data_IF_682221298321
#
_entry.id   IF_682221298321
#
_cell.length_a   1.000
_cell.length_b   1.000
_cell.length_c   1.000
_cell.angle_alpha   90.00
_cell.angle_beta   90.00
_cell.angle_gamma   90.00
#
_symmetry.space_group_name_H-M   'P 1'
#
loop_
_entity.id
_entity.type
_entity.pdbx_description
1 polymer ?
#
# COMPACT_ATOMS: atom_id res chain seq x y z
N UNK A 1 8.54 -21.63 18.36
CA UNK A 1 7.70 -20.74 17.65
C UNK A 1 9.04 -19.78 16.88
N UNK A 2 9.20 -19.58 15.95
CA UNK A 2 10.22 -19.16 14.73
C UNK A 2 10.19 -17.50 15.83
N UNK A 3 11.29 -16.93 16.01
CA UNK A 3 11.32 -16.05 16.35
C UNK A 3 10.47 -14.76 15.15
N UNK A 4 10.23 -13.27 15.43
CA UNK A 4 9.49 -12.15 14.86
C UNK A 4 10.52 -11.42 14.45
N UNK A 5 10.41 -11.27 12.92
CA UNK A 5 11.90 -10.39 12.04
C UNK A 5 12.18 -8.90 13.40
N UNK A 6 10.95 -8.38 13.71
CA UNK A 6 10.85 -7.36 14.53
C UNK A 6 11.92 -7.26 15.97
N UNK A 7 11.71 -8.61 16.60
CA UNK A 7 12.39 -8.54 17.39
C UNK A 7 13.93 -9.65 17.06
N UNK A 8 13.97 -10.18 16.05
CA UNK A 8 15.75 -10.51 15.41
C UNK A 8 15.92 -9.26 15.28
N UNK A 9 15.60 -8.40 14.85
CA UNK A 9 16.34 -6.56 14.65
C UNK A 9 16.81 -6.48 16.17
N UNK A 10 16.04 -5.97 17.07
CA UNK A 10 16.26 -5.86 18.47
C UNK A 10 17.17 -6.66 19.33
N UNK A 11 16.98 -8.17 19.15
CA UNK A 11 18.08 -8.86 19.47
C UNK A 11 19.46 -8.75 18.93
N UNK A 12 19.76 -8.50 17.90
CA UNK A 12 20.91 -8.25 17.04
C UNK A 12 21.85 -7.15 17.16
N UNK A 13 20.76 -5.77 17.44
CA UNK A 13 21.20 -4.31 17.85
C UNK A 13 21.15 -3.62 16.71
N UNK A 14 19.97 -3.86 15.76
CA UNK A 14 19.25 -2.92 15.02
C UNK A 14 20.56 -3.41 13.77
N UNK A 15 21.46 -4.22 13.45
CA UNK A 15 22.74 -4.39 12.70
C UNK A 15 21.90 -4.48 11.29
N UNK A 16 22.19 -4.30 10.49
CA UNK A 16 21.79 -4.34 8.69
C UNK A 16 22.40 -5.91 7.87
N UNK A 17 23.84 -6.14 8.39
CA UNK A 17 24.40 -6.81 8.55
C UNK A 17 24.09 -8.03 9.04
N UNK A 18 23.70 -8.31 10.09
CA UNK A 18 23.06 -9.57 10.83
C UNK A 18 21.69 -9.54 10.24
N UNK A 19 20.53 -8.47 9.89
CA UNK A 19 19.43 -8.48 8.98
C UNK A 19 19.66 -9.04 7.35
N UNK A 20 20.62 -8.62 7.30
CA UNK A 20 20.71 -9.28 5.73
C UNK A 20 21.23 -10.72 5.52
N UNK A 21 21.89 -11.47 6.57
CA UNK A 21 22.45 -12.45 6.79
C UNK A 21 21.17 -13.28 6.67
N UNK A 22 20.22 -12.87 7.41
CA UNK A 22 19.18 -13.57 7.63
C UNK A 22 18.35 -13.59 6.27
N UNK A 23 17.96 -12.54 5.67
CA UNK A 23 17.00 -12.66 4.41
C UNK A 23 17.73 -12.22 3.20
N UNK A 24 18.09 -13.57 2.45
CA UNK A 24 19.18 -13.50 0.95
C UNK A 24 18.33 -12.50 0.47
N UNK A 25 17.16 -12.01 0.27
CA UNK A 25 16.48 -10.62 -0.69
C UNK A 25 17.53 -9.10 -0.48
N UNK A 26 18.03 -9.23 0.41
CA UNK A 26 18.82 -7.91 0.50
C UNK A 26 20.34 -7.85 0.40
N UNK A 27 21.25 -8.91 -0.06
CA UNK A 27 22.14 -8.92 -0.46
C UNK A 27 21.99 -9.69 -1.68
N UNK A 28 21.01 -9.80 -2.52
CA UNK A 28 21.25 -9.15 -3.42
C UNK A 28 21.31 -7.65 -4.63
N UNK A 29 20.89 -6.51 -3.49
CA UNK A 29 21.28 -5.25 -3.43
C UNK A 29 22.77 -5.14 -3.79
N UNK A 30 23.87 -6.09 -3.23
CA UNK A 30 25.17 -5.90 -3.77
C UNK A 30 25.34 -5.94 -5.26
N UNK A 31 24.61 -6.60 -5.93
CA UNK A 31 24.47 -6.17 -7.39
C UNK A 31 23.69 -5.30 -8.37
N UNK A 32 23.35 -4.36 -7.74
CA UNK A 32 22.45 -3.06 -8.10
C UNK A 32 23.62 -2.18 -8.10
N UNK A 33 23.81 -1.53 -9.24
CA UNK A 33 24.71 -0.22 -9.08
C UNK A 33 24.13 0.78 -9.00
N UNK A 34 24.46 1.73 -8.51
CA UNK A 34 24.24 3.00 -8.59
C UNK A 34 24.45 4.59 -9.22
N UNK A 35 24.03 5.32 -9.47
CA UNK A 35 24.31 6.37 -10.44
C UNK A 35 25.37 7.29 -9.46
N UNK A 36 26.83 7.12 -9.71
CA UNK A 36 27.62 8.03 -9.14
C UNK A 36 27.74 9.26 -8.39
N UNK A 37 27.02 9.98 -9.33
CA UNK A 37 26.57 11.54 -8.62
C UNK A 37 25.95 11.66 -7.59
N UNK A 38 25.17 10.91 -7.55
CA UNK A 38 24.28 10.76 -6.18
C UNK A 38 24.34 9.79 -5.14
N UNK A 39 25.24 8.65 -5.31
CA UNK A 39 25.85 7.52 -5.00
C UNK A 39 27.03 7.26 -5.09
N UNK A 40 28.34 8.30 -4.28
CA UNK A 40 29.30 7.72 -4.67
C UNK A 40 30.01 6.36 -4.01
N UNK A 41 29.08 6.63 -3.31
CA UNK A 41 29.11 5.10 -1.75
C UNK A 41 29.34 3.91 -1.95
N UNK A 42 28.77 3.83 -3.73
CA UNK A 42 28.72 2.19 -4.28
C UNK A 42 27.59 1.35 -4.60
N UNK A 43 27.38 0.14 -4.20
CA UNK A 43 25.95 -0.36 -4.86
C UNK A 43 24.83 -0.30 -3.74
N UNK A 44 23.74 -0.55 -3.81
CA UNK A 44 22.42 -0.63 -2.99
C UNK A 44 22.66 -0.48 -1.55
N UNK A 45 23.81 -1.82 -1.67
CA UNK A 45 23.86 -2.41 -0.31
C UNK A 45 24.40 -1.53 0.51
N UNK A 46 25.60 -1.22 0.13
CA UNK A 46 26.88 -0.42 0.54
C UNK A 46 25.63 0.86 1.16
N UNK A 47 24.96 1.60 0.42
CA UNK A 47 24.20 2.68 0.64
C UNK A 47 23.36 2.24 1.53
N UNK A 48 22.26 0.93 1.34
CA UNK A 48 21.29 0.79 2.40
C UNK A 48 21.84 0.42 4.17
N UNK A 49 23.06 -0.11 4.06
CA UNK A 49 24.10 0.05 5.77
C UNK A 49 24.26 1.16 5.95
N UNK A 50 25.03 2.53 5.46
CA UNK A 50 24.82 3.74 5.44
C UNK A 50 23.68 4.12 6.04
N UNK A 51 22.67 3.88 5.30
CA UNK A 51 21.25 4.74 5.77
C UNK A 51 20.63 3.57 7.27
N UNK A 52 20.67 2.79 7.64
CA UNK A 52 20.92 2.23 8.70
C UNK A 52 21.49 2.73 9.59
N UNK A 53 22.91 2.71 9.32
CA UNK A 53 23.69 3.40 10.24
C UNK A 53 22.97 5.16 10.93
N UNK A 54 22.70 5.43 9.80
CA UNK A 54 22.39 7.18 9.88
C UNK A 54 21.61 7.61 10.79
N UNK A 55 20.45 6.27 10.36
CA UNK A 55 19.06 6.46 11.22
C UNK A 55 19.32 6.40 12.77
N UNK A 56 20.13 5.37 12.90
CA UNK A 56 20.46 5.08 14.62
C UNK A 56 20.74 6.46 14.96
N UNK A 57 21.87 6.73 14.58
CA UNK A 57 22.89 7.91 14.95
C UNK A 57 21.49 9.19 15.05
N UNK A 58 20.18 9.43 14.26
CA UNK A 58 19.67 10.50 14.63
C UNK A 58 19.07 10.10 15.88
N UNK A 59 19.31 12.09 16.41
CA UNK A 59 18.68 12.21 18.07
C UNK A 59 17.36 12.12 18.51
N UNK A 60 16.46 12.18 17.23
CA UNK A 60 15.10 11.52 16.99
C UNK A 60 15.10 9.97 17.61
N UNK A 61 15.97 8.89 17.02
CA UNK A 61 15.72 7.91 17.00
C UNK A 61 15.55 7.23 19.05
N UNK A 62 16.37 7.92 19.58
CA UNK A 62 16.05 7.67 21.20
C UNK A 62 14.85 8.07 21.33
N UNK A 63 13.78 9.09 21.22
CA UNK A 63 12.35 9.32 21.71
C UNK A 63 11.19 8.46 20.63
N UNK A 64 11.93 7.48 19.98
CA UNK A 64 10.59 6.65 19.04
C UNK A 64 10.40 5.20 20.45
N UNK A 65 9.21 4.97 20.39
CA UNK A 65 9.04 3.71 21.15
C UNK A 65 9.71 3.05 20.49
N UNK A 66 9.82 1.01 20.87
CA UNK A 66 10.19 0.42 20.49
C UNK A 66 9.83 -0.35 18.90
N UNK A 67 8.78 -0.27 19.03
CA UNK A 67 8.01 -0.92 18.23
C UNK A 67 8.39 0.19 16.73
N UNK A 68 8.24 1.60 16.34
CA UNK A 68 8.83 2.28 16.01
C UNK A 68 10.34 2.10 15.56
N UNK A 69 11.18 1.96 16.62
CA UNK A 69 12.47 1.94 16.00
C UNK A 69 12.67 0.94 15.06
N UNK A 70 11.85 -0.49 15.52
CA UNK A 70 12.16 -1.97 14.68
C UNK A 70 11.46 -1.59 13.39
N UNK A 71 10.60 -1.11 13.20
CA UNK A 71 9.43 -0.83 11.77
C UNK A 71 10.03 -0.05 11.23
N UNK A 72 11.13 1.27 11.67
CA UNK A 72 11.45 1.84 10.85
C UNK A 72 13.15 1.86 10.66
N UNK A 73 13.25 0.99 10.93
CA UNK A 73 14.63 0.09 10.84
C UNK A 73 14.39 -0.91 9.67
N UNK A 74 13.44 -1.75 9.56
CA UNK A 74 13.22 -2.59 8.86
C UNK A 74 12.67 -1.91 7.62
N UNK A 75 11.87 -0.52 7.26
CA UNK A 75 11.57 0.28 6.35
C UNK A 75 12.80 0.86 5.73
N UNK A 76 14.35 1.06 6.39
CA UNK A 76 15.15 1.65 6.08
C UNK A 76 16.24 0.39 5.42
N UNK A 77 16.52 -1.09 6.00
CA UNK A 77 17.02 -2.43 5.64
C UNK A 77 16.06 -2.42 4.15
N UNK A 78 15.03 -2.00 4.04
CA UNK A 78 14.55 -2.43 2.24
C UNK A 78 13.61 -1.22 2.09
N UNK A 79 13.76 0.30 1.80
CA UNK A 79 13.69 1.68 1.31
C UNK A 79 14.04 1.28 0.04
N UNK A 80 15.07 0.50 -0.79
CA UNK A 80 15.70 0.22 -2.23
C UNK A 80 15.52 -0.84 -2.58
N UNK A 81 14.87 -1.87 -2.28
CA UNK A 81 14.67 -3.29 -2.38
C UNK A 81 13.95 -3.37 -4.16
N UNK A 82 13.12 -2.10 -4.36
CA UNK A 82 12.93 -2.13 -5.65
C UNK A 82 14.10 -2.41 -6.88
N UNK A 83 14.72 -1.55 -6.25
CA UNK A 83 15.92 -1.42 -7.74
C UNK A 83 16.58 -2.67 -7.80
N UNK A 84 16.17 -4.16 -7.28
CA UNK A 84 16.60 -4.94 -7.60
C UNK A 84 15.71 -5.66 -9.15
N UNK A 85 14.78 -5.31 -8.96
CA UNK A 85 13.72 -5.18 -10.28
C UNK A 85 13.84 -3.96 -11.47
N UNK A 86 14.08 -3.03 -11.24
CA UNK A 86 14.04 -1.75 -11.62
C UNK A 86 14.80 -0.92 -12.45
N UNK A 87 15.97 -1.50 -12.03
CA UNK A 87 17.23 -0.56 -12.16
C UNK A 87 17.85 -1.17 -13.95
N UNK A 88 18.64 -0.30 -14.31
CA UNK A 88 18.45 -0.09 -16.09
C UNK A 88 19.55 0.74 -16.12
N UNK A 89 20.26 0.67 -17.69
CA UNK A 89 21.18 1.34 -18.03
C UNK A 89 20.34 2.49 -18.74
N UNK A 90 20.48 3.92 -18.63
CA UNK A 90 20.47 4.92 -19.83
C UNK A 90 21.53 5.71 -20.31
N UNK A 91 21.61 5.58 -21.24
CA UNK A 91 23.45 6.12 -21.97
C UNK A 91 24.11 6.12 -20.48
N UNK A 92 24.76 4.82 -20.59
CA UNK A 92 25.63 3.92 -19.99
C UNK A 92 25.67 4.62 -18.00
N UNK A 93 24.13 5.32 -17.93
CA UNK A 93 24.42 5.53 -16.15
C UNK A 93 22.93 4.44 -15.82
N UNK A 94 23.40 4.16 -14.62
CA UNK A 94 22.02 3.39 -14.11
C UNK A 94 20.95 4.24 -13.18
N UNK A 95 20.56 3.83 -13.48
CA UNK A 95 18.95 4.21 -13.24
C UNK A 95 18.07 3.29 -12.82
N UNK A 96 16.46 4.08 -11.83
CA UNK A 96 15.78 3.11 -11.20
C UNK A 96 14.51 3.39 -11.07
N UNK A 97 13.60 4.12 -12.33
CA UNK A 97 12.47 4.64 -12.27
C UNK A 97 11.73 3.69 -11.55
N UNK A 98 10.45 4.40 -10.90
CA UNK A 98 9.75 3.95 -10.30
C UNK A 98 10.24 2.79 -8.79
N UNK A 99 11.32 2.53 -8.20
CA UNK A 99 11.40 2.05 -7.49
C UNK A 99 10.62 1.63 -6.25
N UNK A 100 10.32 2.62 -5.98
CA UNK A 100 9.35 2.75 -4.59
C UNK A 100 8.38 2.24 -4.90
N UNK A 101 7.30 2.08 -6.23
CA UNK A 101 5.98 1.70 -6.45
C UNK A 101 6.84 -0.31 -6.41
N UNK A 102 7.74 -0.31 -7.12
CA UNK A 102 8.73 -1.65 -7.46
C UNK A 102 8.53 -2.50 -5.86
N UNK A 103 9.60 -1.50 -5.09
CA UNK A 103 10.05 -2.01 -4.00
C UNK A 103 8.66 -1.98 -3.20
N UNK A 104 7.57 -1.37 -2.68
CA UNK A 104 6.63 -1.67 -1.92
C UNK A 104 5.57 -2.96 -2.21
N UNK A 105 5.53 -3.05 -3.46
CA UNK A 105 5.22 -4.29 -4.24
C UNK A 105 5.36 -5.58 -3.70
N UNK A 106 7.08 -5.80 -3.78
CA UNK A 106 8.06 -6.66 -4.09
C UNK A 106 8.40 -7.37 -2.23
N UNK A 107 8.18 -6.01 -1.66
CA UNK A 107 8.15 -6.23 0.12
C UNK A 107 7.15 -6.91 0.69
N UNK A 108 5.60 -6.16 0.06
CA UNK A 108 4.65 -6.69 0.44
C UNK A 108 4.26 -8.01 0.17
N UNK A 109 4.91 -8.95 -1.40
CA UNK A 109 5.07 -10.23 -1.64
C UNK A 109 5.82 -10.57 -0.92
N UNK A 110 6.60 -10.56 -0.89
CA UNK A 110 8.03 -11.06 0.17
C UNK A 110 7.21 -11.69 1.79
N UNK A 111 7.20 -10.56 2.28
CA UNK A 111 5.99 -10.69 3.39
C UNK A 111 5.10 -11.55 3.81
N UNK A 112 4.05 -11.17 2.70
CA UNK A 112 3.36 -12.11 2.26
C UNK A 112 2.78 -13.45 1.99
N UNK A 113 3.84 -14.20 1.33
CA UNK A 113 4.71 -15.26 0.94
C UNK A 113 5.16 -15.82 2.33
N UNK A 114 6.00 -15.68 2.85
CA UNK A 114 7.44 -15.73 3.70
C UNK A 114 6.45 -15.36 5.16
N UNK A 115 5.02 -15.16 5.37
CA UNK A 115 4.41 -14.79 6.88
C UNK A 115 5.10 -15.54 7.99
N UNK A 116 5.20 -16.74 8.10
CA UNK A 116 6.32 -17.06 9.10
C UNK A 116 7.38 -16.82 9.82
N UNK A 117 8.22 -16.33 8.22
CA UNK A 117 9.84 -15.39 8.55
C UNK A 117 9.37 -13.96 8.90
N UNK A 118 8.52 -13.48 8.37
CA UNK A 118 8.51 -11.82 8.82
C UNK A 118 7.53 -11.96 10.23
N UNK A 119 6.88 -12.47 9.85
CA UNK A 119 5.58 -12.61 11.21
C UNK A 119 5.32 -11.51 11.89
N UNK A 120 5.04 -10.50 10.42
CA UNK A 120 4.38 -8.98 10.71
C UNK A 120 2.73 -8.99 10.73
N UNK A 121 1.93 -8.55 11.46
CA UNK A 121 0.75 -8.28 11.30
C UNK A 121 0.57 -7.74 10.18
N UNK A 122 -0.48 -7.53 9.47
CA UNK A 122 -1.24 -6.45 8.14
C UNK A 122 -0.75 -5.08 8.91
N UNK A 123 -0.71 -4.70 9.31
CA UNK A 123 -0.71 -2.86 9.69
C UNK A 123 0.97 -2.53 9.72
N UNK A 124 1.45 -3.69 10.54
CA UNK A 124 2.79 -3.49 10.44
C UNK A 124 3.72 -3.87 9.21
N UNK A 125 3.28 -4.73 8.26
CA UNK A 125 3.68 -5.02 6.97
C UNK A 125 3.23 -3.16 5.97
N UNK A 126 1.99 -3.34 6.14
CA UNK A 126 1.48 -1.97 5.46
C UNK A 126 2.45 -0.52 5.75
N UNK A 127 2.41 -0.40 6.85
CA UNK A 127 3.98 0.37 7.80
C UNK A 127 5.25 0.32 6.54
N UNK A 128 5.49 -0.65 7.00
CA UNK A 128 6.92 -0.77 5.74
C UNK A 128 6.80 -0.68 4.53
N UNK A 129 5.97 -1.62 4.45
CA UNK A 129 5.46 -1.23 2.34
C UNK A 129 4.93 0.41 2.17
N UNK A 130 4.47 1.19 3.01
CA UNK A 130 3.84 2.72 2.28
C UNK A 130 5.07 3.00 3.20
N UNK A 131 6.34 2.90 3.96
CA UNK A 131 7.45 3.58 4.08
C UNK A 131 8.59 3.90 2.71
N UNK A 132 8.53 2.60 2.35
CA UNK A 132 9.07 2.39 1.13
C UNK A 132 8.72 2.84 0.13
N UNK A 133 6.97 3.22 -0.23
CA UNK A 133 6.58 3.55 -1.23
C UNK A 133 6.82 5.16 -1.31
N UNK A 134 7.12 6.07 0.41
CA UNK A 134 6.97 7.29 0.62
C UNK A 134 7.80 7.85 0.26
N UNK A 135 9.07 6.99 0.59
CA UNK A 135 10.67 7.24 1.20
C UNK A 135 11.09 8.51 0.59
N UNK A 136 11.18 8.56 -0.75
CA UNK A 136 11.49 9.31 -1.69
C UNK A 136 10.67 11.00 -1.55
N UNK A 137 9.49 10.74 -1.44
CA UNK A 137 8.11 11.93 -1.45
C UNK A 137 9.09 13.33 -1.14
N UNK A 138 9.99 13.12 0.57
CA UNK A 138 10.23 13.91 1.37
C UNK A 138 11.35 14.98 0.03
N UNK A 139 12.24 14.14 -0.57
CA UNK A 139 13.60 14.53 -1.18
C UNK A 139 12.53 15.65 -2.37
N UNK A 140 11.57 14.38 -2.93
CA UNK A 140 11.24 15.39 -4.61
C UNK A 140 9.62 16.18 -4.37
N UNK A 141 9.43 16.21 -3.14
CA UNK A 141 8.00 17.03 -2.87
C UNK A 141 7.63 17.83 -3.51
N UNK A 142 8.29 18.79 -3.55
CA UNK A 142 8.07 20.61 -4.56
C UNK A 142 8.35 20.69 -5.73
N UNK A 143 9.16 19.23 -6.35
CA UNK A 143 8.92 18.50 -8.13
C UNK A 143 7.69 18.07 -8.34
N UNK A 144 6.56 17.15 -7.38
CA UNK A 144 5.38 17.07 -7.85
C UNK A 144 4.37 17.93 -8.60
N UNK A 145 3.05 17.79 -8.96
CA UNK A 145 2.74 18.53 -9.90
C UNK A 145 1.23 18.45 -9.05
N UNK A 146 1.22 18.28 -7.95
CA UNK A 146 -0.19 18.53 -6.55
C UNK A 146 1.13 18.20 -5.61
N UNK A 147 1.83 19.00 -4.99
CA UNK A 147 3.10 18.39 -3.89
C UNK A 147 1.75 17.94 -2.27
N UNK A 148 1.06 19.25 -1.89
CA UNK A 148 0.16 18.77 -0.89
C UNK A 148 -0.74 18.22 -1.32
N UNK A 149 -1.61 17.54 -2.01
CA UNK A 149 -2.24 16.67 -2.26
C UNK A 149 -1.23 14.69 -2.28
N UNK A 150 -0.50 15.33 -2.80
CA UNK A 150 0.68 13.82 -2.21
C UNK A 150 1.13 13.84 -1.03
N UNK A 151 1.70 14.65 -0.49
CA UNK A 151 1.85 14.72 1.25
C UNK A 151 0.74 14.29 1.81
N UNK A 152 -0.58 15.02 1.78
CA UNK A 152 -1.72 14.42 2.56
C UNK A 152 -2.41 12.76 2.09
N UNK A 153 -2.32 12.85 1.07
CA UNK A 153 -2.03 11.16 0.71
C UNK A 153 -0.57 10.18 1.74
N UNK A 154 0.12 10.65 1.39
CA UNK A 154 1.34 10.37 2.58
C UNK A 154 0.58 10.13 3.99
N UNK A 155 0.48 11.10 4.16
CA UNK A 155 -0.42 11.14 5.93
C UNK A 155 -1.62 10.39 6.26
N UNK A 156 -2.40 9.66 4.85
CA UNK A 156 -3.17 8.98 5.10
C UNK A 156 -2.94 7.43 5.70
N UNK A 157 -1.63 7.34 5.47
CA UNK A 157 -1.06 5.71 4.85
C UNK A 157 0.07 5.29 6.00
N UNK A 158 1.02 6.48 6.40
CA UNK A 158 1.81 6.59 7.19
C UNK A 158 2.23 7.74 8.19
N UNK A 159 2.60 7.88 9.26
CA UNK A 159 2.99 9.06 9.79
C UNK A 159 3.99 10.36 9.60
N UNK A 160 3.65 11.20 9.06
CA UNK A 160 4.55 11.99 8.24
C UNK A 160 6.35 12.40 9.04
N UNK A 161 5.90 12.15 10.28
CA UNK A 161 7.31 12.46 10.94
C UNK A 161 8.69 11.35 10.97
N UNK A 162 8.00 9.79 10.55
CA UNK A 162 8.46 8.53 10.62
C UNK A 162 9.17 8.70 9.17
N UNK A 163 8.58 8.61 8.34
CA UNK A 163 8.63 9.33 6.81
C UNK A 163 9.57 10.08 6.67
N UNK A 164 10.26 11.02 7.38
CA UNK A 164 10.91 12.66 7.58
C UNK A 164 11.84 11.78 8.17
N UNK A 165 12.32 10.98 8.89
CA UNK A 165 13.33 10.56 9.99
C UNK A 165 13.80 9.51 9.09
N UNK A 166 13.34 8.58 8.00
CA UNK A 166 13.41 7.67 7.02
C UNK A 166 14.26 8.44 5.89
N UNK A 167 13.61 9.33 5.76
CA UNK A 167 14.23 10.28 4.27
C UNK A 167 15.44 11.13 4.99
N UNK A 168 15.69 11.60 5.98
CA UNK A 168 16.64 12.27 6.73
C UNK A 168 17.79 11.42 6.36
N UNK A 169 17.63 10.13 7.06
CA UNK A 169 18.75 8.92 7.25
C UNK A 169 19.11 8.37 5.45
N UNK A 170 18.18 8.53 4.58
CA UNK A 170 18.60 8.05 3.52
C UNK A 170 19.66 8.94 2.79
N UNK A 171 19.43 10.68 3.15
CA UNK A 171 20.09 11.99 2.32
C UNK A 171 21.82 11.54 3.27
N UNK A 172 21.29 11.51 4.85
CA UNK A 172 23.10 11.25 5.25
C UNK A 172 23.46 9.93 4.85
N UNK A 173 23.30 8.98 4.50
CA UNK A 173 23.87 7.85 3.93
C UNK A 173 24.58 7.93 2.51
N UNK A 174 23.84 8.78 1.92
CA UNK A 174 24.19 9.08 0.42
C UNK A 174 26.21 9.70 0.66
N UNK A 175 26.60 9.53 -0.16
CA UNK A 175 27.89 10.42 -0.34
C UNK A 175 27.41 10.88 -1.73
N UNK A 176 27.39 12.80 -1.97
CA UNK A 176 26.84 13.37 -2.54
C UNK A 176 27.06 14.66 -2.74
N UNK A 177 27.96 15.53 -3.92
CA UNK A 177 27.77 16.44 -3.78
C UNK A 177 26.77 17.64 -3.68
N UNK A 178 25.36 17.24 -3.67
CA UNK A 178 24.33 17.82 -3.87
C UNK A 178 23.61 17.45 -1.98
N UNK A 179 24.06 17.08 -1.68
CA UNK A 179 23.24 16.79 0.31
C UNK A 179 23.37 17.71 0.96
N UNK A 180 23.56 19.04 1.00
CA UNK A 180 23.20 19.73 1.64
C UNK A 180 21.54 20.46 1.22
N UNK A 181 21.45 20.58 -0.11
CA UNK A 181 20.30 20.91 -1.25
C UNK A 181 19.22 19.50 -0.66
N UNK A 182 20.14 17.89 -0.64
CA UNK A 182 18.40 17.39 -0.48
C UNK A 182 17.87 17.48 1.22
N UNK A 183 18.83 18.11 1.52
CA UNK A 183 18.67 18.09 3.39
C UNK A 183 17.92 18.70 3.71
N UNK A 184 18.16 20.50 3.02
CA UNK A 184 16.79 21.34 3.07
C UNK A 184 15.79 20.90 2.46
N UNK A 185 15.27 20.58 1.18
CA UNK A 185 14.31 19.64 0.70
C UNK A 185 13.61 18.86 1.92
N UNK A 186 14.59 17.72 2.74
CA UNK A 186 13.79 17.31 3.53
C UNK A 186 12.84 17.96 4.70
N UNK A 187 13.85 19.01 5.21
CA UNK A 187 13.44 19.73 6.45
C UNK A 187 12.31 20.47 5.49
N UNK A 188 12.40 21.19 4.55
CA UNK A 188 10.99 22.06 3.91
C UNK A 188 9.78 21.16 4.04
N UNK A 189 9.73 19.24 3.42
CA UNK A 189 8.83 18.76 3.75
C UNK A 189 8.51 18.94 5.52
N UNK A 190 9.62 18.59 6.21
CA UNK A 190 8.79 18.69 7.63
C UNK A 190 7.78 19.83 7.78
N UNK A 191 8.86 21.37 7.63
CA UNK A 191 7.95 21.90 8.10
C UNK A 191 6.44 22.37 7.56
N UNK A 192 6.37 22.40 6.18
CA UNK A 192 5.15 22.38 5.51
C UNK A 192 4.09 21.29 6.09
N UNK A 193 4.69 19.81 6.64
CA UNK A 193 3.53 18.63 7.05
C UNK A 193 3.58 19.58 8.45
N UNK A 194 3.96 19.94 9.50
CA UNK A 194 3.76 20.63 10.68
C UNK A 194 2.93 21.91 10.40
N UNK A 195 3.23 22.89 9.26
CA UNK A 195 2.06 23.73 8.95
C UNK A 195 0.97 23.05 9.02
N UNK A 196 0.13 22.56 8.04
CA UNK A 196 -0.64 21.20 7.65
C UNK A 196 -0.90 20.82 9.03
N UNK A 197 -0.14 20.41 10.08
CA UNK A 197 -0.58 19.61 11.50
C UNK A 197 -1.05 18.18 11.09
N UNK A 198 0.06 17.79 10.05
CA UNK A 198 -0.08 16.39 9.60
C UNK A 198 0.84 15.42 9.77
N UNK A 199 2.06 16.25 11.01
CA UNK A 199 3.44 15.31 11.22
C UNK A 199 2.91 13.57 11.76
N UNK A 200 1.79 14.02 13.21
CA UNK A 200 1.76 12.69 13.67
C UNK A 200 0.13 12.00 13.36
N UNK A 201 -0.69 12.95 12.11
CA UNK A 201 -2.24 12.41 12.15
C UNK A 201 -1.98 12.87 10.83
N UNK A 202 -3.14 12.42 10.22
CA UNK A 202 -4.02 12.43 8.85
C UNK A 202 -4.78 13.80 8.83
N UNK A 203 -4.78 14.82 7.62
CA UNK A 203 -5.43 15.57 7.46
C UNK A 203 -7.06 15.80 8.25
N UNK A 204 -7.22 16.71 8.56
CA UNK A 204 -8.59 16.58 9.34
C UNK A 204 -9.77 17.44 8.43
N UNK A 205 -10.10 16.79 7.73
CA UNK A 205 -11.10 17.38 6.67
C UNK A 205 -12.23 17.64 7.37
N UNK A 206 -12.81 18.30 6.96
CA UNK A 206 -14.28 18.85 7.30
C UNK A 206 -15.78 17.52 7.86
N UNK A 207 -15.19 16.80 6.60
CA UNK A 207 -16.14 15.64 6.63
C UNK A 207 -15.26 14.36 5.49
N UNK A 208 -15.79 13.44 6.18
CA UNK A 208 -15.41 11.87 5.39
C UNK A 208 -15.21 12.75 3.13
N UNK A 209 -16.63 12.90 3.02
CA UNK A 209 -17.02 13.43 1.82
C UNK A 209 -15.73 14.26 1.50
N UNK A 210 -15.58 15.31 1.60
CA UNK A 210 -15.01 16.55 1.44
C UNK A 210 -13.51 15.39 1.11
N UNK A 211 -12.99 15.24 2.36
CA UNK A 211 -11.67 13.95 2.14
C UNK A 211 -11.59 13.35 0.62
N UNK A 212 -12.97 12.41 0.59
CA UNK A 212 -12.91 11.65 -0.99
C UNK A 212 -12.85 12.45 -2.03
N UNK A 213 -13.63 13.95 -1.82
CA UNK A 213 -13.70 14.63 -3.17
C UNK A 213 -11.73 14.93 -3.81
N UNK A 214 -11.61 15.91 -2.31
CA UNK A 214 -10.44 16.25 -2.29
C UNK A 214 -9.46 15.26 -3.33
N UNK A 215 -9.43 14.21 -2.92
CA UNK A 215 -8.56 13.28 -3.44
C UNK A 215 -8.60 12.47 -4.70
N UNK A 216 -9.59 12.78 -5.34
CA UNK A 216 -10.76 12.50 -6.32
C UNK A 216 -10.70 13.83 -7.54
N UNK A 217 -10.45 14.96 -7.11
CA UNK A 217 -10.76 16.31 -7.71
C UNK A 217 -9.26 16.50 -7.74
N UNK A 218 -8.74 17.53 -8.86
CA UNK A 218 -7.38 18.29 -8.93
C UNK A 218 -7.58 19.53 -8.62
N UNK A 219 -8.74 20.18 -8.31
CA UNK A 219 -8.43 21.48 -8.22
C UNK A 219 -9.21 22.10 -6.86
N UNK A 220 -9.48 21.19 -6.14
CA UNK A 220 -10.07 21.58 -4.64
C UNK A 220 -9.26 21.55 -3.44
N UNK A 221 -9.54 22.24 -2.82
CA UNK A 221 -8.48 23.06 -2.02
C UNK A 221 -8.86 21.92 -0.12
N UNK A 222 -7.70 21.92 0.31
CA UNK A 222 -8.31 20.64 1.54
C UNK A 222 -9.00 21.02 2.46
N UNK A 223 -8.80 23.00 3.05
CA UNK A 223 -9.42 23.31 3.88
C UNK A 223 -11.39 23.42 3.22
N UNK A 224 -11.61 23.29 2.33
CA UNK A 224 -12.84 23.25 1.94
C UNK A 224 -13.87 22.07 2.68
N UNK A 225 -15.22 22.82 3.12
CA UNK A 225 -16.07 21.81 3.43
C UNK A 225 -17.34 21.27 2.65
N UNK A 226 -17.23 20.57 1.59
CA UNK A 226 -18.75 20.56 1.03
C UNK A 226 -19.54 19.46 1.71
N UNK A 227 -20.92 20.15 0.62
CA UNK A 227 -22.09 19.14 1.65
C UNK A 227 -22.04 18.09 0.94
N UNK A 228 -22.19 16.61 2.20
CA UNK A 228 -22.51 15.76 1.97
C UNK A 228 -23.85 15.26 0.83
N UNK A 229 -23.62 15.35 -0.60
CA UNK A 229 -24.88 15.12 -1.42
C UNK A 229 -24.83 13.47 -1.83
N UNK A 230 -24.16 12.37 -1.07
CA UNK A 230 -24.45 10.76 -1.63
C UNK A 230 -25.33 11.12 -1.10
N UNK A 231 -26.42 9.47 -2.00
CA UNK A 231 -27.71 9.15 -1.68
C UNK A 231 -28.02 7.87 -1.24
N UNK A 232 -27.39 6.88 -1.66
CA UNK A 232 -26.84 5.93 -1.05
C UNK A 232 -25.48 4.87 -1.40
N UNK A 233 -25.91 3.91 -1.31
CA UNK A 233 -24.22 3.08 -0.72
C UNK A 233 -23.92 2.20 -1.85
N UNK A 234 -22.89 2.06 -1.91
CA UNK A 234 -22.07 1.28 -2.78
C UNK A 234 -20.73 0.60 -2.28
N UNK A 235 -20.76 -0.85 -2.21
CA UNK A 235 -19.71 -1.49 -1.46
C UNK A 235 -19.09 -2.32 -2.88
N UNK A 236 -17.72 -1.45 -2.55
CA UNK A 236 -16.41 -2.33 -4.44
C UNK A 236 -15.91 -3.33 -2.92
N UNK A 237 -15.86 -4.61 -3.39
CA UNK A 237 -14.98 -5.60 -2.73
C UNK A 237 -13.38 -5.51 -3.36
N UNK A 238 -12.78 -5.95 -2.87
CA UNK A 238 -10.99 -5.67 -3.31
C UNK A 238 -10.37 -6.84 -2.55
N UNK A 239 -9.56 -7.68 -3.23
CA UNK A 239 -8.82 -8.96 -2.79
C UNK A 239 -8.55 -9.88 -3.67
N UNK A 240 -7.48 -11.00 -3.02
CA UNK A 240 -7.04 -12.04 -4.43
C UNK A 240 -8.38 -13.05 -4.17
N UNK A 241 -8.23 -13.81 -5.13
CA UNK A 241 -9.69 -14.95 -5.25
C UNK A 241 -9.30 -15.80 -3.88
N UNK A 242 -10.44 -16.60 -4.14
CA UNK A 242 -10.22 -17.05 -2.38
C UNK A 242 -9.62 -16.38 -0.98
N UNK A 243 -9.71 -15.05 -1.30
CA UNK A 243 -9.75 -14.42 0.11
C UNK A 243 -11.15 -14.11 1.31
N UNK A 244 -12.20 -15.04 0.18
CA UNK A 244 -13.63 -14.61 1.37
C UNK A 244 -14.36 -13.68 0.95
N UNK A 245 -14.62 -13.22 -0.28
CA UNK A 245 -15.08 -12.43 -0.54
C UNK A 245 -16.85 -12.98 -0.89
N UNK A 246 -17.06 -14.00 -1.29
CA UNK A 246 -18.08 -14.32 -1.98
C UNK A 246 -18.88 -15.14 0.01
N UNK A 247 -18.15 -15.40 0.52
CA UNK A 247 -18.51 -15.61 2.34
C UNK A 247 -19.02 -14.57 2.74
N UNK A 248 -17.97 -13.79 2.62
CA UNK A 248 -18.32 -12.48 3.46
C UNK A 248 -19.48 -11.87 3.04
N UNK A 249 -19.90 -12.21 1.48
CA UNK A 249 -21.41 -11.35 0.90
C UNK A 249 -22.66 -12.52 1.06
N UNK A 250 -22.00 -13.70 1.90
CA UNK A 250 -22.98 -14.41 2.25
C UNK A 250 -23.31 -14.09 3.54
N UNK A 251 -22.96 -13.64 4.45
CA UNK A 251 -22.43 -13.25 5.96
C UNK A 251 -23.12 -12.03 6.12
N UNK A 252 -23.09 -11.33 5.65
CA UNK A 252 -23.58 -9.67 5.78
C UNK A 252 -24.54 -9.18 4.78
N UNK A 253 -24.73 -10.04 3.68
CA UNK A 253 -26.10 -9.74 2.81
C UNK A 253 -27.18 -10.59 3.11
N UNK A 254 -27.27 -11.69 3.87
CA UNK A 254 -28.42 -12.70 3.64
C UNK A 254 -28.73 -12.41 5.07
N UNK A 255 -28.31 -11.61 6.47
CA UNK A 255 -28.69 -11.42 8.14
C UNK A 255 -29.33 -10.17 8.15
N UNK A 256 -29.68 -9.33 7.00
CA UNK A 256 -30.42 -8.34 7.23
C UNK A 256 -31.87 -8.37 6.16
N UNK A 257 -32.77 -7.43 6.75
CA UNK A 257 -34.19 -6.84 5.87
C UNK A 257 -33.78 -6.43 4.42
N UNK A 258 -32.25 -5.96 4.23
CA UNK A 258 -32.16 -5.80 3.12
C UNK A 258 -30.94 -6.49 2.00
N UNK A 259 -31.64 -7.66 1.29
CA UNK A 259 -30.82 -8.38 0.69
C UNK A 259 -30.27 -7.44 -0.66
N UNK A 260 -29.18 -6.81 -0.49
CA UNK A 260 -28.76 -6.26 -1.68
C UNK A 260 -28.57 -7.03 -3.12
N UNK A 261 -28.64 -6.12 -4.40
CA UNK A 261 -28.09 -7.25 -5.41
C UNK A 261 -26.85 -6.83 -5.54
N UNK A 262 -25.87 -8.27 -6.09
CA UNK A 262 -24.49 -8.62 -6.41
C UNK A 262 -24.64 -8.33 -7.74
N UNK A 263 -23.27 -7.55 -8.28
CA UNK A 263 -22.68 -8.01 -9.35
C UNK A 263 -21.13 -8.37 -9.05
N UNK A 264 -21.44 -10.00 -9.60
CA UNK A 264 -20.27 -10.79 -9.47
C UNK A 264 -19.80 -10.77 -11.18
N UNK A 265 -18.78 -10.40 -11.32
CA UNK A 265 -17.80 -10.52 -12.76
C UNK A 265 -17.55 -12.19 -12.89
N UNK A 266 -17.26 -13.10 -11.84
CA UNK A 266 -17.29 -14.37 -11.73
C UNK A 266 -18.34 -14.87 -12.47
N UNK A 267 -19.77 -14.86 -11.46
CA UNK A 267 -21.53 -15.14 -12.14
C UNK A 267 -21.40 -14.93 -13.28
N UNK A 268 -21.27 -13.42 -13.80
CA UNK A 268 -22.19 -12.83 -14.95
C UNK A 268 -20.72 -14.02 -16.09
N UNK A 269 -19.56 -14.41 -16.20
CA UNK A 269 -18.15 -15.43 -17.04
C UNK A 269 -18.90 -17.19 -16.92
N UNK A 270 -19.79 -16.71 -15.44
CA UNK A 270 -20.45 -18.93 -15.67
C UNK A 270 -21.94 -18.74 -16.34
N UNK A 271 -22.36 -18.13 -16.57
CA UNK A 271 -23.93 -17.09 -16.89
C UNK A 271 -23.43 -17.37 -18.35
N UNK A 272 -22.82 -16.87 -18.59
CA UNK A 272 -21.93 -16.26 -20.27
C UNK A 272 -21.61 -17.98 -20.86
N UNK A 273 -20.71 -18.55 -20.04
CA UNK A 273 -20.37 -19.79 -20.10
C UNK A 273 -18.56 -19.73 -21.45
N UNK A 274 -18.39 -18.73 -20.92
CA UNK A 274 -16.78 -17.64 -20.93
C UNK A 274 -15.70 -18.07 -20.25
N UNK A 275 -14.60 -18.97 -20.46
CA UNK A 275 -13.45 -19.20 -20.16
C UNK A 275 -13.01 -18.33 -19.12
N UNK A 276 -12.33 -18.27 -18.00
CA UNK A 276 -11.66 -17.39 -16.85
C UNK A 276 -10.55 -16.40 -17.59
N UNK A 277 -10.02 -16.73 -18.80
CA UNK A 277 -8.83 -15.78 -19.20
C UNK A 277 -9.53 -15.27 -20.44
N UNK A 278 -10.52 -15.07 -21.54
CA UNK A 278 -10.69 -15.00 -22.15
C UNK A 278 -12.07 -13.56 -22.21
N UNK A 279 -12.02 -13.27 -22.79
CA UNK A 279 -13.45 -11.87 -22.90
C UNK A 279 -13.66 -10.87 -22.24
N UNK A 280 -12.60 -10.89 -20.70
CA UNK A 280 -12.71 -10.17 -19.75
C UNK A 280 -13.76 -8.69 -20.04
N UNK A 281 -12.65 -7.87 -21.19
CA UNK A 281 -13.39 -6.78 -21.22
C UNK A 281 -14.94 -7.12 -21.60
N UNK A 282 -16.02 -7.91 -22.40
CA UNK A 282 -16.77 -7.93 -22.67
C UNK A 282 -18.07 -8.25 -20.95
N UNK A 283 -16.70 -9.05 -19.90
CA UNK A 283 -17.79 -8.89 -18.71
C UNK A 283 -17.60 -7.68 -18.23
N UNK A 284 -16.58 -7.31 -18.26
CA UNK A 284 -16.97 -6.15 -17.23
C UNK A 284 -17.51 -4.86 -17.97
N UNK A 285 -17.54 -5.01 -18.98
CA UNK A 285 -18.77 -4.16 -19.64
C UNK A 285 -20.32 -4.12 -19.44
N UNK A 286 -20.36 -5.79 -19.33
CA UNK A 286 -21.89 -6.35 -19.00
C UNK A 286 -21.98 -5.80 -17.20
N UNK A 287 -21.47 -6.28 -16.37
CA UNK A 287 -21.23 -5.42 -14.96
C UNK A 287 -21.52 -4.08 -14.93
N UNK A 288 -20.41 -3.06 -15.59
CA UNK A 288 -20.89 -2.06 -15.48
C UNK A 288 -22.33 -1.03 -16.60
N UNK A 289 -22.90 -2.22 -17.59
CA UNK A 289 -24.29 -1.64 -17.80
C UNK A 289 -25.32 -2.13 -16.51
N UNK A 290 -24.71 -3.32 -15.83
CA UNK A 290 -25.55 -3.25 -14.84
C UNK A 290 -25.67 -2.53 -13.58
N UNK A 291 -24.68 -2.34 -13.61
CA UNK A 291 -23.80 -0.61 -12.59
C UNK A 291 -24.81 0.13 -12.65
N UNK A 292 -25.01 0.36 -13.81
CA UNK A 292 -25.44 2.04 -14.45
C UNK A 292 -26.92 2.00 -14.27
N UNK A 293 -27.71 0.69 -14.57
CA UNK A 293 -28.95 0.31 -13.78
C UNK A 293 -29.22 0.89 -12.54
N UNK A 294 -28.39 0.06 -11.86
CA UNK A 294 -28.55 0.40 -10.10
C UNK A 294 -28.52 1.89 -10.18
N UNK A 295 -26.86 2.53 -10.03
CA UNK A 295 -26.86 4.00 -10.13
C UNK A 295 -28.01 4.52 -10.64
N UNK A 296 -28.81 5.01 -11.92
CA UNK A 296 -29.65 5.73 -12.09
C UNK A 296 -30.85 5.37 -11.66
N UNK A 297 -31.18 4.36 -10.57
CA UNK A 297 -31.95 4.29 -10.02
C UNK A 297 -31.74 4.46 -8.40
N UNK A 298 -30.72 4.83 -7.82
CA UNK A 298 -30.10 4.87 -6.68
C UNK A 298 -30.22 3.67 -6.11
N UNK A 299 -29.93 2.83 -6.38
CA UNK A 299 -30.35 1.50 -5.76
C UNK A 299 -28.58 1.28 -5.21
N UNK A 300 -28.67 0.74 -3.80
CA UNK A 300 -27.56 -0.01 -3.12
C UNK A 300 -27.22 -1.19 -4.03
N UNK A 301 -25.79 -1.58 -3.99
CA UNK A 301 -25.71 -2.90 -4.60
C UNK A 301 -23.92 -3.22 -4.08
N UNK A 302 -23.88 -4.28 -4.09
CA UNK A 302 -22.27 -4.61 -4.29
C UNK A 302 -21.71 -4.87 -5.44
N UNK A 303 -20.40 -4.75 -5.27
CA UNK A 303 -19.47 -4.94 -6.46
C UNK A 303 -18.70 -5.95 -6.13
N UNK A 304 -18.82 -7.02 -6.46
CA UNK A 304 -17.51 -8.36 -6.65
C UNK A 304 -16.48 -8.95 -7.50
N UNK A 305 -15.76 -8.48 -7.24
CA UNK A 305 -14.37 -8.48 -7.85
C UNK A 305 -13.42 -8.29 -7.45
N UNK A 306 -12.48 -8.74 -7.77
CA UNK A 306 -10.90 -9.02 -7.04
C UNK A 306 -10.46 -7.44 -7.05
N UNK A 307 -10.61 -6.75 -7.97
CA UNK A 307 -10.20 -5.42 -7.72
C UNK A 307 -9.03 -4.89 -7.70
N UNK A 308 -7.71 -5.88 -7.97
CA UNK A 308 -6.86 -5.64 -7.17
C UNK A 308 -5.69 -4.30 -7.53
N UNK A 309 -6.00 -3.55 -8.70
CA UNK A 309 -5.20 -2.27 -9.44
C UNK A 309 -5.83 -0.97 -8.47
N UNK A 310 -5.24 -0.29 -8.04
CA UNK A 310 -5.01 0.87 -7.89
C UNK A 310 -5.98 2.06 -8.97
N UNK A 311 -5.67 1.85 -10.25
CA UNK A 311 -6.43 2.39 -11.56
C UNK A 311 -7.71 2.01 -11.47
N UNK A 312 -8.06 0.90 -11.50
CA UNK A 312 -9.29 -0.16 -11.60
C UNK A 312 -10.35 0.44 -10.61
N UNK A 313 -10.25 0.46 -9.12
CA UNK A 313 -10.64 1.01 -8.16
C UNK A 313 -11.09 2.76 -8.43
N UNK A 314 -9.95 3.12 -9.02
CA UNK A 314 -10.33 4.48 -8.83
C UNK A 314 -11.28 4.84 -9.72
N UNK A 315 -11.15 3.78 -11.45
CA UNK A 315 -12.55 4.15 -12.47
C UNK A 315 -13.83 3.88 -11.80
N UNK A 316 -14.08 2.26 -10.86
CA UNK A 316 -15.16 2.13 -10.59
C UNK A 316 -15.45 3.31 -9.44
N UNK A 317 -14.79 3.56 -8.44
CA UNK A 317 -15.04 4.61 -7.28
C UNK A 317 -15.68 6.38 -8.13
N UNK A 318 -14.82 6.83 -9.18
CA UNK A 318 -15.38 7.62 -9.92
C UNK A 318 -16.82 7.40 -10.33
N UNK A 319 -16.76 6.61 -11.28
CA UNK A 319 -17.92 6.43 -11.67
C UNK A 319 -19.06 6.16 -10.62
N UNK A 320 -19.46 5.62 -9.59
CA UNK A 320 -20.32 5.30 -9.21
C UNK A 320 -20.26 6.81 -8.36
N UNK A 321 -19.31 7.45 -7.55
CA UNK A 321 -19.43 9.33 -7.04
C UNK A 321 -20.17 10.06 -7.89
N UNK A 322 -19.82 9.97 -9.44
CA UNK A 322 -20.72 10.28 -10.21
C UNK A 322 -22.41 10.76 -10.14
N UNK A 323 -22.79 9.31 -9.94
CA UNK A 323 -24.07 9.07 -9.35
C UNK A 323 -24.61 9.62 -8.09
N UNK A 324 -23.61 9.85 -7.64
CA UNK A 324 -23.82 10.18 -6.02
C UNK A 324 -23.87 9.39 -4.76
N UNK A 325 -23.07 8.41 -5.48
CA UNK A 325 -23.13 6.94 -4.60
C UNK A 325 -21.93 7.20 -3.37
N UNK A 326 -22.07 6.84 -2.12
CA UNK A 326 -21.32 6.52 -0.97
C UNK A 326 -20.47 5.29 -1.30
N UNK A 327 -19.09 5.39 -1.99
CA UNK A 327 -18.48 4.14 -2.25
C UNK A 327 -17.60 3.89 -0.85
N UNK A 328 -18.12 2.85 -0.17
CA UNK A 328 -17.04 1.49 0.65
C UNK A 328 -16.28 0.77 -0.15
N UNK A 329 -14.73 0.71 -0.13
CA UNK A 329 -14.16 -0.06 -0.29
C UNK A 329 -13.35 -0.90 0.84
N UNK A 330 -14.23 -2.22 0.46
CA UNK A 330 -13.88 -3.77 1.45
C UNK A 330 -12.85 -4.09 0.96
N UNK A 331 -11.96 -4.56 1.67
CA UNK A 331 -10.45 -5.41 1.26
C UNK A 331 -10.40 -6.64 1.81
N UNK A 332 -10.40 -7.18 1.60
CA UNK A 332 -10.27 -8.82 2.45
C UNK A 332 -8.85 -9.47 2.20
N UNK A 333 -8.31 -9.97 2.82
CA UNK A 333 -6.87 -10.98 3.17
C UNK A 333 -7.26 -12.14 3.95
N UNK A 334 -6.96 -13.21 3.76
CA UNK A 334 -6.14 -14.25 4.33
C UNK A 334 -4.53 -14.65 4.19
N UNK A 335 -4.02 -15.81 5.08
CA UNK A 335 -3.17 -15.69 5.20
C UNK A 335 -2.64 -16.41 3.26
N UNK A 336 -1.60 -16.70 3.44
CA UNK A 336 -0.57 -16.82 1.87
C UNK A 336 -1.36 -18.89 2.01
N UNK A 337 -0.80 -19.44 3.34
CA UNK A 337 -0.84 -20.92 3.48
C UNK A 337 -2.69 -21.17 3.31
N UNK A 338 -3.52 -20.44 4.05
CA UNK A 338 -5.03 -20.76 3.84
C UNK A 338 -5.03 -20.62 2.33
N UNK A 339 -4.64 -19.87 1.41
CA UNK A 339 -5.03 -19.18 -0.05
C UNK A 339 -4.84 -20.06 -0.52
N UNK A 340 -3.61 -20.58 -0.15
CA UNK A 340 -3.12 -22.38 -1.23
C UNK A 340 -4.14 -23.11 -0.91
N UNK A 341 -4.69 -23.40 0.63
CA UNK A 341 -5.03 -24.50 1.19
C UNK A 341 -6.63 -24.59 0.62
N UNK A 342 -7.03 -23.27 0.36
CA UNK A 342 -8.86 -23.25 -0.08
C UNK A 342 -8.54 -23.59 -2.19
N UNK A 343 -7.72 -23.05 -2.67
CA UNK A 343 -7.54 -23.07 -4.01
C UNK A 343 -6.78 -24.40 -4.15
N UNK A 344 -6.59 -25.69 -3.48
CA UNK A 344 -6.66 -27.25 -3.17
C UNK A 344 -7.83 -28.12 -2.68
N UNK A 345 -8.74 -26.88 -2.32
CA UNK A 345 -10.07 -27.91 -1.93
C UNK A 345 -10.99 -27.62 -3.44
N UNK A 346 -10.94 -26.51 -4.27
CA UNK A 346 -11.96 -26.11 -4.79
C UNK A 346 -12.19 -26.90 -6.42
N UNK A 347 -13.17 -26.89 -6.50
CA UNK A 347 -13.58 -27.85 -8.07
C UNK A 347 -12.35 -26.87 -8.97
N UNK A 348 -12.42 -26.25 -9.42
CA UNK A 348 -11.55 -25.11 -10.68
C UNK A 348 -10.30 -24.49 -10.05
N UNK A 349 -9.47 -25.29 -9.60
CA UNK A 349 -8.07 -24.63 -9.34
C UNK A 349 -7.87 -23.70 -10.14
N UNK A 350 -7.10 -22.35 -9.25
CA UNK A 350 -6.33 -21.45 -9.88
C UNK A 350 -5.26 -22.16 -10.38
N UNK A 351 -4.71 -21.62 -11.62
CA UNK A 351 -3.00 -21.95 -11.51
C UNK A 351 -2.52 -21.67 -10.60
N UNK A 352 -0.83 -22.07 -10.66
CA UNK A 352 -0.64 -21.24 -9.52
C UNK A 352 0.20 -20.04 -10.10
N UNK A 353 0.71 -19.99 -11.33
CA UNK A 353 1.30 -18.97 -12.01
C UNK A 353 0.60 -17.76 -12.12
N UNK A 354 -0.56 -18.04 -12.19
CA UNK A 354 -1.86 -17.09 -12.34
C UNK A 354 -2.04 -16.23 -10.50
N UNK A 355 -1.88 -17.09 -10.11
CA UNK A 355 -2.01 -16.69 -8.48
C UNK A 355 -0.86 -16.08 -8.35
N UNK A 356 0.25 -16.37 -8.12
CA UNK A 356 1.67 -15.41 -8.12
C UNK A 356 1.57 -14.37 -9.49
N UNK A 357 0.83 -14.08 -10.05
CA UNK A 357 0.86 -13.06 -11.09
C UNK A 357 -0.46 -11.62 -10.38
N UNK A 358 -0.89 -12.68 -9.99
CA UNK A 358 -1.87 -12.01 -9.16
C UNK A 358 -1.83 -11.32 -7.95
N UNK A 359 -0.85 -11.80 -7.28
CA UNK A 359 -0.43 -11.59 -5.94
C UNK A 359 1.03 -10.37 -6.30
N UNK A 360 1.70 -10.72 -7.42
CA UNK A 360 2.74 -9.90 -7.71
C UNK A 360 2.10 -8.22 -8.43
N UNK A 361 0.79 -7.84 -8.94
CA UNK A 361 -0.05 -7.13 -9.17
C UNK A 361 -1.08 -6.83 -8.38
N UNK A 362 -0.92 -6.56 -7.13
CA UNK A 362 -1.76 -6.51 -5.44
C UNK A 362 -1.37 -4.99 -5.55
N UNK A 363 -2.41 -4.60 -5.74
CA UNK A 363 -2.01 -2.99 -4.49
C UNK A 363 -3.54 -2.88 -3.45
N UNK A 364 -2.90 -3.18 -2.42
CA UNK A 364 -3.58 -2.77 -1.08
C UNK A 364 -4.37 -1.09 -1.28
N UNK A 365 -5.46 -1.27 -1.14
CA UNK A 365 -6.37 0.53 -1.58
C UNK A 365 -6.00 0.71 0.01
N UNK A 366 -5.29 2.19 -0.35
CA UNK A 366 -5.08 3.06 0.78
C UNK A 366 -6.28 3.53 0.93
N UNK A 367 -6.30 4.44 2.39
CA UNK A 367 -7.46 4.90 2.89
C UNK A 367 -7.81 6.15 2.01
N UNK A 368 -7.25 6.56 1.04
CA UNK A 368 -7.39 7.65 0.60
C UNK A 368 -8.67 7.52 -0.75
N UNK A 369 -8.14 5.96 -1.28
CA UNK A 369 -9.27 5.36 -2.31
C UNK A 369 -10.67 5.78 -2.43
N UNK A 370 -11.22 5.68 -1.13
CA UNK A 370 -12.78 6.00 -1.45
C UNK A 370 -13.43 6.74 0.05
N UNK A 371 -14.70 7.08 0.21
CA UNK A 371 -15.36 7.74 0.68
C UNK A 371 -15.07 6.73 2.54
N UNK A 372 -15.35 5.12 2.52
CA UNK A 372 -14.82 5.09 3.88
C UNK A 372 -13.82 3.44 3.26
N UNK A 373 -12.73 3.28 3.83
CA UNK A 373 -11.40 1.98 3.69
C UNK A 373 -11.83 1.20 4.37
N UNK A 374 -12.22 -0.22 3.89
CA UNK A 374 -12.58 -1.07 5.38
C UNK A 374 -11.51 -1.94 4.66
N UNK A 375 -10.75 -2.88 5.88
CA UNK A 375 -9.83 -3.88 5.68
C UNK A 375 -10.35 -5.19 6.83
N UNK A 376 -10.31 -6.32 6.38
CA UNK A 376 -10.92 -7.53 6.84
C UNK A 376 -9.87 -8.52 6.21
N UNK A 377 -8.75 -8.61 7.71
CA UNK A 377 -7.40 -9.52 7.08
C UNK A 377 -7.85 -9.94 8.43
N UNK A 378 -7.02 -11.68 8.34
CA UNK A 378 -7.28 -12.56 9.17
C UNK A 378 -5.60 -12.75 9.31
N UNK A 379 -5.22 -13.00 10.30
CA UNK A 379 -3.71 -12.66 10.81
C UNK A 379 -3.41 -14.52 10.98
N UNK A 380 -2.25 -15.13 11.05
CA UNK A 380 -1.71 -16.10 11.51
C UNK A 380 -1.45 -16.41 13.18
N UNK A 381 -2.08 -15.28 14.05
CA UNK A 381 -1.97 -15.45 15.09
C UNK A 381 -3.54 -14.70 15.55
N UNK A 382 -4.16 -16.03 15.51
CA UNK A 382 -5.71 -15.87 16.07
C UNK A 382 -5.74 -14.62 17.90
N UNK A 383 -4.46 -14.51 18.29
CA UNK A 383 -4.32 -13.58 19.39
C UNK A 383 -4.20 -12.13 18.68
N UNK A 384 -4.28 -11.84 18.06
CA UNK A 384 -4.09 -10.62 17.15
C UNK A 384 -5.57 -10.23 16.38
N UNK A 385 -6.17 -10.07 16.79
CA UNK A 385 -7.58 -9.61 16.31
C UNK A 385 -7.51 -7.82 16.00
N UNK A 386 -7.53 -7.88 15.13
CA UNK A 386 -7.50 -6.52 14.39
C UNK A 386 -8.52 -5.39 14.54
N UNK A 387 -8.18 -4.22 15.28
CA UNK A 387 -9.10 -3.19 14.64
C UNK A 387 -8.38 -2.49 13.17
N UNK A 388 -9.01 -2.01 12.95
CA UNK A 388 -8.96 -1.39 10.87
C UNK A 388 -7.34 -0.97 11.44
N UNK A 389 -6.67 -0.82 10.26
CA UNK A 389 -5.14 -0.58 10.44
C UNK A 389 -5.48 1.19 10.13
N UNK A 390 -5.49 1.37 11.21
CA UNK A 390 -5.33 2.92 11.47
C UNK A 390 -3.66 3.32 11.10
N UNK A 391 -3.92 4.29 9.85
CA UNK A 391 -2.03 4.66 9.59
C UNK A 391 -1.28 4.54 11.01
N UNK A 392 -1.60 4.99 11.89
CA UNK A 392 -1.22 5.40 13.00
C UNK A 392 -0.88 4.19 13.89
N UNK A 393 0.12 3.87 14.56
CA UNK A 393 0.81 2.40 15.23
C UNK A 393 0.37 3.01 16.98
#
# INVERSE_FOLDING_TARGET
MSETILKTIRRDGFSFEALAAGYPELLLLKQVPQNPAYHAEGDVYCHTGLVCEALLSLPEWQTLSGVEQELLFLAAAFHDIGKITCTKYEDGIPVSPKHTISGSKLFRRIAYREAERFSLSFSEREFVANAIRYHGLPVWFFKKSRPEAELLRAAECIPLRLLYLLAKADVLGRQTASADDLAGQVEWFAEYAQELNVLNHPYPFANPYTRACFFQQDDLWQGSALYDNTEFDVTLLSGLPLSGKDYWIMENNSRGDNNLPVISLDQLREERKLPPTKDSGKIAHAALVQAKGFLSKKQPFIWNATNLLLETRRKLVKLFSDYHARVRILYLEVPYKELLARNHIRKRHIPENVLETMIQKLEIPAPWESYTPEYQTRTHNPQKTQAPPTPYL
#
